data_IF_217188620377
#
_entry.id   IF_217188620377
#
_cell.length_a   1.000
_cell.length_b   1.000
_cell.length_c   1.000
_cell.angle_alpha   90.00
_cell.angle_beta   90.00
_cell.angle_gamma   90.00
#
_symmetry.space_group_name_H-M   'P 1'
#
loop_
_entity.id
_entity.type
_entity.pdbx_description
1 polymer ?
#
# COMPACT_ATOMS: atom_id res chain seq x y z
N UNK A 1 -15.91 18.57 23.69
CA UNK A 1 -14.94 18.99 22.57
C UNK A 1 -14.76 17.88 21.98
N UNK A 2 -15.12 18.51 20.72
CA UNK A 2 -15.40 17.30 19.24
C UNK A 2 -13.58 16.85 18.90
N UNK A 3 -13.73 15.55 19.53
CA UNK A 3 -12.73 14.67 18.97
C UNK A 3 -12.91 13.88 17.63
N UNK A 4 -11.67 14.56 16.68
CA UNK A 4 -11.61 13.52 15.27
C UNK A 4 -12.43 12.38 15.48
N UNK A 5 -13.02 11.50 14.79
CA UNK A 5 -13.31 10.30 14.66
C UNK A 5 -12.34 9.74 13.15
N UNK A 6 -12.22 8.28 13.58
CA UNK A 6 -11.88 7.76 12.01
C UNK A 6 -12.78 7.27 10.91
N UNK A 7 -12.67 7.49 9.79
CA UNK A 7 -13.62 7.37 8.88
C UNK A 7 -14.07 5.60 8.84
N UNK A 8 -15.52 5.50 10.07
CA UNK A 8 -15.70 4.21 9.87
C UNK A 8 -15.85 2.80 8.54
N UNK A 9 -16.37 4.20 7.16
CA UNK A 9 -16.59 3.26 6.48
C UNK A 9 -15.56 3.15 5.28
N UNK A 10 -14.42 3.93 5.28
CA UNK A 10 -13.02 3.72 4.75
C UNK A 10 -12.23 2.65 5.43
N UNK A 11 -12.23 2.24 7.14
CA UNK A 11 -11.57 0.98 8.00
C UNK A 11 -12.61 -0.08 7.88
N UNK A 12 -13.60 -0.27 6.92
CA UNK A 12 -13.86 -1.24 6.67
C UNK A 12 -13.57 -1.90 4.87
N UNK A 13 -13.01 -1.06 4.82
CA UNK A 13 -12.69 -1.42 3.19
C UNK A 13 -10.94 -1.51 2.98
N UNK A 14 -10.32 -0.90 3.79
CA UNK A 14 -8.86 -0.99 3.70
C UNK A 14 -8.19 -1.09 4.98
N UNK A 15 -6.69 -1.74 4.60
CA UNK A 15 -6.03 -2.51 5.98
C UNK A 15 -4.47 -1.29 6.25
N UNK A 16 -3.83 -1.35 6.92
CA UNK A 16 -2.60 -0.97 7.48
C UNK A 16 -1.27 -1.62 7.35
N UNK A 17 -0.58 -1.59 6.63
CA UNK A 17 0.90 -2.50 7.05
C UNK A 17 1.39 -1.58 7.80
N UNK A 18 2.56 -2.57 8.61
CA UNK A 18 3.32 -2.18 9.66
C UNK A 18 4.67 -1.00 9.07
N UNK A 19 4.50 -0.71 7.61
CA UNK A 19 5.73 0.33 7.30
C UNK A 19 4.55 1.88 7.10
N UNK A 20 2.94 1.50 7.22
CA UNK A 20 1.93 2.79 6.97
C UNK A 20 1.30 2.59 5.49
N UNK A 21 1.68 1.68 4.70
CA UNK A 21 0.97 1.88 3.29
C UNK A 21 -0.38 1.21 3.57
N UNK A 22 -1.14 1.78 2.52
CA UNK A 22 -2.77 1.16 2.83
C UNK A 22 -2.89 0.58 1.49
N UNK A 23 -3.74 -0.73 1.83
CA UNK A 23 -4.10 -2.10 0.98
C UNK A 23 -5.65 -2.16 1.30
N UNK A 24 -5.54 -1.98 -0.01
CA UNK A 24 -7.02 -2.48 -0.71
C UNK A 24 -7.11 -3.13 -1.52
N UNK A 25 -8.47 -3.92 -1.38
CA UNK A 25 -8.85 -5.06 -2.88
C UNK A 25 -9.26 -4.27 -4.16
N UNK A 26 -8.74 -5.01 -5.44
CA UNK A 26 -9.21 -4.22 -6.68
C UNK A 26 -10.43 -4.81 -7.25
N UNK A 27 -11.07 -3.45 -7.59
CA UNK A 27 -12.33 -3.07 -7.56
C UNK A 27 -12.66 -4.07 -8.97
N UNK A 28 -14.00 -4.68 -9.19
CA UNK A 28 -14.45 -5.32 -10.45
C UNK A 28 -14.48 -6.76 -10.52
N UNK A 29 -14.03 -7.23 -9.49
CA UNK A 29 -13.60 -8.44 -9.23
C UNK A 29 -14.57 -9.67 -9.15
N UNK A 30 -15.86 -8.82 -8.59
CA UNK A 30 -17.53 -9.94 -7.81
C UNK A 30 -17.80 -10.41 -9.67
N UNK A 31 -18.13 -9.52 -9.73
CA UNK A 31 -18.90 -10.27 -11.20
C UNK A 31 -18.69 -10.11 -12.78
N UNK A 32 -19.67 -10.27 -13.69
CA UNK A 32 -19.08 -10.55 -14.82
C UNK A 32 -17.40 -10.97 -14.99
N UNK A 33 -17.05 -12.37 -15.17
CA UNK A 33 -16.06 -12.61 -15.54
C UNK A 33 -15.61 -13.28 -16.36
N UNK A 34 -16.72 -13.67 -17.38
CA UNK A 34 -16.95 -14.65 -18.28
C UNK A 34 -16.48 -14.27 -19.62
N UNK A 35 -16.06 -12.61 -19.43
CA UNK A 35 -16.16 -11.87 -20.60
C UNK A 35 -14.53 -10.51 -20.70
N UNK A 36 -13.92 -11.54 -19.16
CA UNK A 36 -12.75 -10.93 -18.72
C UNK A 36 -11.93 -12.03 -19.12
N UNK A 37 -10.28 -11.87 -19.43
CA UNK A 37 -9.36 -12.79 -19.63
C UNK A 37 -8.59 -13.14 -18.15
N UNK A 38 -7.92 -14.57 -18.49
CA UNK A 38 -7.54 -15.30 -17.38
C UNK A 38 -6.35 -14.31 -16.88
N UNK A 39 -5.49 -13.23 -17.31
CA UNK A 39 -4.51 -12.71 -16.94
C UNK A 39 -5.13 -11.34 -16.24
N UNK A 40 -5.84 -10.70 -16.67
CA UNK A 40 -6.79 -9.84 -15.92
C UNK A 40 -7.08 -10.45 -14.29
N UNK A 41 -8.14 -11.26 -14.88
CA UNK A 41 -8.80 -11.80 -13.18
C UNK A 41 -7.80 -12.27 -11.95
N UNK A 42 -6.26 -13.28 -12.69
CA UNK A 42 -5.08 -12.86 -11.46
C UNK A 42 -4.89 -11.93 -11.63
N UNK A 43 -4.89 -10.65 -12.20
CA UNK A 43 -4.51 -9.79 -11.48
C UNK A 43 -5.18 -8.99 -10.19
N UNK A 44 -6.79 -9.36 -10.21
CA UNK A 44 -7.51 -8.89 -9.15
C UNK A 44 -7.22 -9.45 -8.02
N UNK A 45 -6.73 -10.64 -7.88
CA UNK A 45 -5.82 -11.27 -6.62
C UNK A 45 -4.85 -10.78 -6.19
N UNK A 46 -4.43 -9.73 -6.78
CA UNK A 46 -2.35 -9.20 -6.24
C UNK A 46 -3.32 -8.24 -5.35
N UNK A 47 -2.82 -7.92 -4.18
CA UNK A 47 -3.08 -6.67 -3.20
C UNK A 47 -2.37 -5.44 -4.15
N UNK A 48 -3.52 -4.57 -3.53
CA UNK A 48 -3.11 -3.04 -4.50
C UNK A 48 -2.65 -2.29 -3.12
N UNK A 49 -2.18 -1.67 -3.44
CA UNK A 49 -2.00 -0.10 -2.29
C UNK A 49 -2.09 1.28 -3.33
N UNK A 50 -2.13 1.87 -2.37
CA UNK A 50 -2.59 3.75 -2.75
C UNK A 50 -1.25 4.28 -3.22
N UNK A 51 -1.88 5.06 -3.70
CA UNK A 51 -0.38 6.10 -4.58
C UNK A 51 -0.35 7.16 -4.17
N UNK A 52 0.65 7.96 -4.15
CA UNK A 52 0.72 9.53 -3.40
C UNK A 52 -0.13 10.30 -3.84
N UNK A 53 -1.16 10.47 -4.83
CA UNK A 53 -2.20 11.51 -4.90
C UNK A 53 -3.07 11.06 -3.94
N UNK A 54 -3.63 9.81 -3.72
CA UNK A 54 -4.98 9.40 -2.90
C UNK A 54 -4.27 9.85 -1.33
N UNK A 55 -3.38 9.98 -0.70
CA UNK A 55 -2.79 9.77 0.65
C UNK A 55 -3.26 11.22 1.17
N UNK A 56 -3.43 12.61 0.75
CA UNK A 56 -4.07 13.29 1.18
C UNK A 56 -5.45 13.51 1.96
N UNK A 57 -6.23 12.43 1.02
CA UNK A 57 -7.68 12.84 1.09
C UNK A 57 -7.09 11.37 2.44
N UNK A 58 -6.88 10.04 2.22
CA UNK A 58 -6.66 9.22 3.29
C UNK A 58 -6.20 9.69 4.30
N UNK A 59 -5.42 10.43 4.61
CA UNK A 59 -4.84 10.90 5.95
C UNK A 59 -5.60 12.29 6.83
N UNK A 60 -6.58 12.96 5.72
CA UNK A 60 -7.59 13.32 6.85
C UNK A 60 -8.81 12.71 7.25
N UNK A 61 -9.12 11.67 6.08
CA UNK A 61 -10.43 10.90 7.25
C UNK A 61 -9.71 9.32 7.95
N UNK A 62 -8.66 9.06 8.50
CA UNK A 62 -7.74 8.64 9.19
C UNK A 62 -7.48 9.15 10.49
N UNK A 63 -6.88 10.60 10.67
CA UNK A 63 -5.98 11.04 11.56
C UNK A 63 -4.67 10.30 11.65
N UNK A 64 -4.07 9.91 10.70
CA UNK A 64 -2.99 9.28 10.27
C UNK A 64 -2.18 9.22 9.59
N UNK A 65 -0.51 9.38 9.72
CA UNK A 65 0.95 9.63 9.09
C UNK A 65 0.64 8.29 8.04
N UNK A 66 0.15 8.49 6.90
CA UNK A 66 0.19 7.18 5.90
C UNK A 66 1.57 7.27 4.83
N UNK A 67 2.12 6.34 4.20
CA UNK A 67 3.44 6.53 3.92
C UNK A 67 2.92 5.64 2.09
N UNK A 68 3.68 6.40 0.98
CA UNK A 68 3.18 6.04 -0.26
C UNK A 68 3.31 4.47 -0.62
N UNK A 69 3.12 4.01 -1.35
CA UNK A 69 3.95 2.42 -1.76
C UNK A 69 5.08 3.40 -2.87
N UNK A 70 5.19 4.03 -3.24
CA UNK A 70 6.33 4.58 -3.74
C UNK A 70 7.60 4.37 -3.54
N UNK A 71 7.26 5.51 -1.83
CA UNK A 71 8.15 6.34 -0.89
C UNK A 71 8.75 4.84 0.04
N UNK A 72 7.43 3.80 -0.05
CA UNK A 72 8.21 2.56 0.59
C UNK A 72 9.25 1.98 -0.10
N UNK A 73 8.78 1.29 -1.15
CA UNK A 73 9.38 0.59 -1.84
C UNK A 73 11.11 1.16 -2.41
N UNK A 74 11.01 2.59 -2.23
CA UNK A 74 12.21 3.16 -1.75
C UNK A 74 13.43 3.09 -0.95
N UNK A 75 12.20 3.08 0.25
CA UNK A 75 12.81 3.29 1.56
C UNK A 75 13.03 1.38 1.97
N UNK A 76 12.81 0.69 1.36
CA UNK A 76 13.13 -1.08 1.54
C UNK A 76 14.37 -0.76 -0.05
N UNK A 77 14.58 -0.13 -0.87
CA UNK A 77 15.68 -0.43 -2.10
C UNK A 77 17.17 0.01 -0.80
N UNK A 78 16.70 1.14 -0.61
CA UNK A 78 17.61 2.29 0.36
C UNK A 78 18.24 0.65 1.54
N UNK A 79 17.35 0.28 2.35
CA UNK A 79 17.92 -1.19 3.03
C UNK A 79 19.06 -1.81 2.57
N UNK A 80 17.81 -2.44 1.46
CA UNK A 80 18.86 -3.64 0.95
C UNK A 80 20.26 -2.90 0.52
N UNK A 81 20.44 -1.99 -0.06
CA UNK A 81 21.40 -1.34 -0.97
C UNK A 81 22.46 -1.03 0.36
N UNK A 82 21.97 -0.89 1.49
CA UNK A 82 22.50 -0.74 3.06
C UNK A 82 23.72 -1.71 3.61
N UNK A 83 22.49 -2.73 3.45
CA UNK A 83 22.73 -4.10 3.50
C UNK A 83 24.22 -5.00 3.16
N UNK A 84 23.90 -4.68 1.48
CA UNK A 84 24.79 -5.26 0.90
C UNK A 84 26.38 -4.32 0.66
N UNK A 85 26.35 -2.88 1.27
CA UNK A 85 27.60 -2.56 1.34
C UNK A 85 28.01 -3.08 2.49
N UNK A 86 26.95 -2.92 3.61
CA UNK A 86 27.83 -3.99 4.95
C UNK A 86 28.56 -4.73 4.89
N UNK A 87 28.20 -6.11 3.66
CA UNK A 87 28.40 -7.15 3.21
C UNK A 87 29.43 -7.69 2.07
N UNK A 88 29.91 -6.65 2.14
CA UNK A 88 30.81 -6.55 1.27
C UNK A 88 32.58 -6.76 1.73
N UNK A 89 32.95 -8.17 2.00
CA UNK A 89 34.12 -8.45 2.85
C UNK A 89 35.19 -6.94 2.48
N UNK A 90 35.41 -6.50 3.28
CA UNK A 90 37.14 -5.81 3.25
C UNK A 90 38.26 -6.22 2.55
N UNK A 91 38.07 -6.08 1.47
CA UNK A 91 39.62 -6.65 0.28
C UNK A 91 41.02 -6.45 1.41
N UNK A 92 41.35 -7.37 2.05
CA UNK A 92 42.45 -7.15 2.77
C UNK A 92 43.56 -7.33 1.79
#
# INVERSE_FOLDING_TARGET
MPKQKSHRGLLKRIKLTKTGKVRFKAPNSRHLKSNKTGTELRSYRKSRYARSGDLRFLKKLLGRGLRSEERSVADEKIREAAVADVSAPAAK
#
